data_IF_694304673532
#
_entry.id   IF_694304673532
#
_cell.length_a   1.000
_cell.length_b   1.000
_cell.length_c   1.000
_cell.angle_alpha   90.00
_cell.angle_beta   90.00
_cell.angle_gamma   90.00
#
_symmetry.space_group_name_H-M   'P 1'
#
loop_
_entity.id
_entity.type
_entity.pdbx_description
1 polymer ?
#
# COMPACT_ATOMS: atom_id res chain seq x y z
N UNK A 1 3.14 -16.90 -50.64
CA UNK A 1 3.00 -16.98 -51.55
C UNK A 1 3.28 -16.38 -53.03
N UNK A 2 1.92 -15.36 -52.48
CA UNK A 2 1.47 -14.30 -53.39
C UNK A 2 2.59 -13.24 -53.72
N UNK A 3 3.79 -13.11 -53.21
CA UNK A 3 4.63 -11.59 -53.68
C UNK A 3 5.47 -12.38 -54.68
N UNK A 4 5.81 -13.36 -54.54
CA UNK A 4 6.41 -14.15 -55.97
C UNK A 4 5.61 -14.58 -57.32
N UNK A 5 4.62 -14.57 -57.02
CA UNK A 5 4.00 -14.72 -58.19
C UNK A 5 3.67 -13.78 -58.97
N UNK A 6 3.34 -12.26 -58.21
CA UNK A 6 3.16 -10.87 -58.41
C UNK A 6 4.70 -10.51 -59.05
N UNK A 7 5.57 -10.88 -58.56
CA UNK A 7 7.02 -9.98 -59.01
C UNK A 7 7.03 -10.96 -60.35
N UNK A 8 7.13 -11.89 -60.45
CA UNK A 8 7.18 -12.75 -62.17
C UNK A 8 6.30 -12.02 -63.01
N UNK A 9 4.84 -11.88 -62.41
CA UNK A 9 3.75 -11.35 -63.29
C UNK A 9 4.49 -9.69 -64.16
N UNK A 10 4.68 -8.81 -63.12
CA UNK A 10 5.48 -7.76 -63.10
C UNK A 10 6.21 -7.52 -64.14
N UNK A 11 7.37 -8.85 -63.86
CA UNK A 11 8.76 -8.61 -64.66
C UNK A 11 8.20 -9.11 -66.44
N UNK A 12 7.72 -9.80 -66.44
CA UNK A 12 7.02 -10.48 -67.89
C UNK A 12 6.64 -9.47 -68.15
N UNK A 13 5.40 -8.43 -67.99
CA UNK A 13 4.53 -7.49 -68.36
C UNK A 13 5.76 -6.27 -68.75
N UNK A 14 6.45 -5.83 -67.73
CA UNK A 14 7.27 -5.37 -67.92
C UNK A 14 8.43 -5.46 -69.22
N UNK A 15 8.71 -6.71 -69.16
CA UNK A 15 9.71 -7.46 -70.78
C UNK A 15 8.90 -7.14 -72.08
N UNK A 16 7.31 -6.93 -71.63
CA UNK A 16 6.60 -7.07 -72.86
C UNK A 16 6.29 -5.76 -73.31
N UNK A 17 6.15 -4.79 -72.35
CA UNK A 17 6.28 -3.54 -72.46
C UNK A 17 7.17 -2.74 -73.36
N UNK A 18 8.16 -3.33 -72.38
CA UNK A 18 9.58 -2.79 -73.11
C UNK A 18 10.13 -2.77 -74.25
N UNK A 19 9.54 -4.15 -75.12
CA UNK A 19 9.82 -4.43 -76.29
C UNK A 19 9.20 -3.35 -77.35
N UNK A 20 7.77 -3.11 -76.94
CA UNK A 20 6.61 -2.36 -77.52
C UNK A 20 7.13 -0.80 -77.44
N UNK A 21 7.99 -0.73 -76.71
CA UNK A 21 8.62 1.02 -76.63
C UNK A 21 9.48 1.17 -77.44
N UNK A 22 10.78 -0.33 -77.18
CA UNK A 22 11.84 -0.05 -78.79
C UNK A 22 11.39 -0.13 -80.00
N UNK A 23 10.34 -0.81 -79.92
CA UNK A 23 9.42 -1.37 -81.84
C UNK A 23 9.21 0.23 -81.97
N UNK A 24 8.93 1.21 -81.04
CA UNK A 24 8.00 2.44 -81.38
C UNK A 24 9.22 3.47 -81.61
N UNK A 25 10.19 3.49 -80.82
CA UNK A 25 11.27 4.16 -80.97
C UNK A 25 12.28 3.92 -82.40
N UNK A 26 12.44 2.54 -82.65
CA UNK A 26 12.81 2.42 -83.87
C UNK A 26 12.19 2.93 -84.94
N UNK A 27 11.04 2.32 -85.18
CA UNK A 27 10.00 2.76 -86.42
C UNK A 27 9.69 4.14 -86.46
N UNK A 28 9.85 5.24 -85.24
CA UNK A 28 10.56 6.41 -85.20
C UNK A 28 12.08 7.03 -85.95
N UNK A 29 12.76 6.71 -85.62
CA UNK A 29 13.98 6.09 -85.94
C UNK A 29 14.44 6.21 -87.29
N UNK A 30 13.94 5.40 -87.79
CA UNK A 30 13.32 4.94 -89.54
C UNK A 30 12.92 5.65 -90.26
N UNK A 31 11.86 6.70 -89.95
CA UNK A 31 11.23 7.72 -90.46
C UNK A 31 11.89 8.70 -90.54
N UNK A 32 13.58 8.93 -89.84
CA UNK A 32 14.04 9.88 -89.91
C UNK A 32 13.09 11.61 -89.16
N UNK A 33 12.28 11.18 -88.66
CA UNK A 33 11.34 12.49 -87.36
C UNK A 33 12.44 13.59 -86.84
N UNK A 34 12.57 14.75 -87.11
CA UNK A 34 13.33 15.35 -86.20
C UNK A 34 12.00 15.96 -85.31
N UNK A 35 12.36 16.33 -83.95
CA UNK A 35 12.10 16.95 -82.72
C UNK A 35 12.80 18.40 -82.46
N UNK A 36 11.68 19.04 -82.64
CA UNK A 36 12.95 20.52 -82.14
C UNK A 36 14.23 21.02 -82.46
N UNK A 37 14.37 20.50 -84.26
CA UNK A 37 15.77 20.60 -85.01
C UNK A 37 16.45 19.22 -84.86
N UNK A 38 16.41 18.91 -83.67
CA UNK A 38 17.71 17.63 -83.48
C UNK A 38 17.94 16.09 -84.84
N UNK A 39 19.14 15.80 -84.81
CA UNK A 39 19.52 14.99 -85.65
C UNK A 39 18.88 13.72 -85.56
N UNK A 40 17.91 13.26 -86.35
CA UNK A 40 16.94 11.77 -85.98
C UNK A 40 17.25 10.76 -85.03
N UNK A 41 18.50 10.31 -85.05
CA UNK A 41 18.95 9.67 -83.73
C UNK A 41 19.11 9.76 -82.65
N UNK A 42 19.12 10.83 -82.08
CA UNK A 42 19.12 11.84 -81.12
C UNK A 42 17.38 11.82 -80.64
N UNK A 43 17.02 12.35 -81.51
CA UNK A 43 15.55 12.17 -81.59
C UNK A 43 14.43 10.94 -81.28
N UNK A 44 15.29 9.84 -82.16
CA UNK A 44 14.51 8.69 -81.81
C UNK A 44 14.80 8.09 -80.06
N UNK A 45 16.19 8.35 -79.86
CA UNK A 45 16.22 7.98 -78.26
C UNK A 45 15.36 8.75 -77.17
N UNK A 46 15.82 9.48 -77.66
CA UNK A 46 14.69 11.02 -76.70
C UNK A 46 12.93 10.43 -76.20
N UNK A 47 12.47 10.08 -77.77
CA UNK A 47 11.26 9.59 -77.86
C UNK A 47 11.14 8.36 -77.08
N UNK A 48 12.52 7.04 -77.19
CA UNK A 48 12.09 5.79 -76.66
C UNK A 48 12.67 6.23 -75.26
N UNK A 49 13.30 6.90 -74.81
CA UNK A 49 13.45 6.98 -73.19
C UNK A 49 12.00 7.76 -72.49
N UNK A 50 11.27 8.32 -73.39
CA UNK A 50 10.71 9.88 -72.97
C UNK A 50 9.20 8.40 -72.79
N UNK A 51 9.37 7.95 -73.92
CA UNK A 51 7.53 6.29 -74.13
C UNK A 51 8.15 5.40 -73.12
N UNK A 52 9.43 4.89 -72.35
CA UNK A 52 9.76 4.44 -71.64
C UNK A 52 9.25 4.99 -70.20
N UNK A 53 9.49 5.92 -69.74
CA UNK A 53 9.36 6.63 -68.54
C UNK A 53 7.69 7.00 -68.88
N UNK A 54 6.70 7.58 -69.35
CA UNK A 54 5.09 7.27 -69.73
C UNK A 54 5.08 5.95 -69.56
N UNK A 55 5.48 4.86 -70.01
CA UNK A 55 4.90 3.43 -70.16
C UNK A 55 5.02 3.06 -68.42
N UNK A 56 6.05 3.44 -67.89
CA UNK A 56 7.10 2.80 -66.44
C UNK A 56 5.85 3.79 -65.66
N UNK A 57 5.37 5.15 -65.52
CA UNK A 57 4.70 5.90 -64.93
C UNK A 57 2.99 5.44 -65.05
N UNK A 58 3.13 5.17 -66.22
CA UNK A 58 1.05 4.32 -66.32
C UNK A 58 1.15 3.53 -65.40
N UNK A 59 2.07 2.41 -66.30
CA UNK A 59 1.90 0.99 -64.66
C UNK A 59 2.11 1.29 -63.58
N UNK A 60 2.92 2.39 -62.87
CA UNK A 60 2.44 2.74 -61.42
C UNK A 60 1.42 2.86 -60.65
N UNK A 61 1.09 4.06 -62.05
CA UNK A 61 -0.27 4.91 -61.62
C UNK A 61 -1.35 4.03 -61.58
N UNK A 62 -1.35 3.02 -62.60
CA UNK A 62 -2.76 1.96 -62.77
C UNK A 62 -2.10 1.41 -61.51
N UNK A 63 -1.27 0.71 -61.11
CA UNK A 63 -0.89 -0.16 -59.89
C UNK A 63 -1.62 0.57 -58.64
N UNK A 64 -1.12 1.91 -58.70
CA UNK A 64 -1.67 2.79 -56.88
C UNK A 64 -3.29 2.87 -57.41
N UNK A 65 -3.71 2.70 -58.05
CA UNK A 65 -5.34 2.59 -58.26
C UNK A 65 -5.90 1.43 -58.24
N UNK A 66 -5.19 0.55 -58.70
CA UNK A 66 -5.85 -0.59 -58.72
C UNK A 66 -5.37 -1.64 -57.01
N UNK A 67 -4.42 -1.13 -56.57
CA UNK A 67 -4.04 -2.10 -55.84
C UNK A 67 -3.46 -1.16 -54.57
N UNK A 68 -4.66 -1.63 -53.19
CA UNK A 68 -4.60 -0.30 -51.58
C UNK A 68 -2.79 -1.01 -51.53
N UNK A 69 -1.82 -2.01 -51.46
CA UNK A 69 -1.00 -2.18 -50.65
C UNK A 69 0.30 -1.09 -51.57
N UNK A 70 0.08 -1.20 -52.96
CA UNK A 70 1.08 -0.22 -53.68
C UNK A 70 0.93 1.08 -53.26
N UNK A 71 -0.03 1.80 -53.26
CA UNK A 71 -0.76 2.70 -52.34
C UNK A 71 -0.33 3.39 -50.69
N UNK A 72 -0.25 2.14 -50.38
CA UNK A 72 0.24 2.21 -48.64
C UNK A 72 1.68 2.15 -48.60
N UNK A 73 2.25 1.53 -49.64
CA UNK A 73 3.73 1.39 -49.66
C UNK A 73 4.35 2.75 -49.87
N UNK A 74 3.91 3.34 -51.22
CA UNK A 74 4.19 4.40 -52.09
C UNK A 74 4.08 5.39 -50.74
N UNK A 75 2.70 6.10 -50.15
CA UNK A 75 2.47 6.95 -49.40
C UNK A 75 2.20 7.26 -48.02
N UNK A 76 2.18 5.55 -47.53
CA UNK A 76 1.34 5.43 -45.81
C UNK A 76 2.92 4.80 -44.90
N UNK A 77 3.30 4.63 -45.79
CA UNK A 77 4.73 4.12 -44.52
C UNK A 77 5.05 4.92 -43.57
N UNK A 78 5.07 6.21 -43.77
CA UNK A 78 5.76 7.22 -42.33
C UNK A 78 4.39 6.80 -41.53
N UNK A 79 3.00 6.65 -42.02
CA UNK A 79 2.15 7.15 -41.15
C UNK A 79 1.97 5.98 -40.47
N UNK A 80 2.17 4.22 -40.77
CA UNK A 80 1.78 3.20 -40.08
C UNK A 80 3.28 2.74 -39.39
N UNK A 81 4.34 3.12 -39.03
CA UNK A 81 6.05 3.45 -38.64
C UNK A 81 5.36 4.35 -37.90
N UNK A 82 4.76 5.46 -37.69
CA UNK A 82 4.21 6.43 -36.72
C UNK A 82 3.49 6.29 -36.22
N UNK A 83 2.26 5.14 -36.46
CA UNK A 83 0.95 4.26 -35.97
C UNK A 83 1.96 3.48 -34.87
N UNK A 84 2.62 2.65 -35.35
CA UNK A 84 3.06 1.25 -34.58
C UNK A 84 4.19 2.28 -33.51
N UNK A 85 5.08 2.76 -33.08
CA UNK A 85 5.57 3.37 -32.50
C UNK A 85 4.70 4.14 -31.11
N UNK A 86 3.76 4.22 -31.89
CA UNK A 86 2.43 5.14 -30.91
C UNK A 86 1.67 3.95 -30.33
N UNK A 87 1.55 3.02 -31.21
CA UNK A 87 0.86 1.77 -30.49
C UNK A 87 1.67 1.28 -29.83
N UNK A 88 2.94 0.40 -29.84
CA UNK A 88 3.53 0.09 -28.32
C UNK A 88 3.85 1.23 -27.27
N UNK A 89 3.51 2.56 -27.38
CA UNK A 89 4.14 2.88 -26.09
C UNK A 89 2.61 3.08 -25.33
N UNK A 90 1.91 2.94 -26.44
CA UNK A 90 0.11 2.65 -25.47
C UNK A 90 0.35 1.54 -24.80
N UNK A 91 0.97 0.64 -25.22
CA UNK A 91 0.95 -1.22 -24.79
C UNK A 91 2.03 -0.76 -23.82
N UNK A 92 3.05 -0.21 -23.76
CA UNK A 92 3.88 0.02 -22.28
C UNK A 92 3.27 1.12 -21.16
N UNK A 93 2.38 2.21 -21.56
CA UNK A 93 1.81 2.75 -20.57
C UNK A 93 0.79 2.06 -19.89
N UNK A 94 -0.30 1.28 -20.92
CA UNK A 94 -1.09 0.18 -20.15
C UNK A 94 -0.88 -0.89 -19.35
N UNK A 95 0.53 -1.38 -19.49
CA UNK A 95 1.21 -2.36 -18.82
C UNK A 95 1.83 -1.58 -18.02
N UNK A 96 2.14 -0.17 -17.47
CA UNK A 96 2.36 0.27 -16.38
C UNK A 96 1.44 0.66 -15.66
N UNK A 97 0.32 0.97 -16.01
CA UNK A 97 -0.66 1.44 -15.03
C UNK A 97 -1.88 0.23 -14.68
N UNK A 98 -1.61 -0.65 -15.61
CA UNK A 98 -2.15 -1.77 -15.04
C UNK A 98 -1.50 -2.69 -13.79
N UNK A 99 -0.09 -2.73 -13.82
CA UNK A 99 0.85 -2.93 -12.53
C UNK A 99 0.36 -2.38 -11.30
N UNK A 100 0.20 -0.53 -11.70
CA UNK A 100 -0.03 0.01 -10.28
C UNK A 100 -1.06 -0.10 -10.02
N UNK A 101 -2.63 -0.32 -10.85
CA UNK A 101 -3.90 -1.03 -10.93
C UNK A 101 -3.61 -2.14 -9.45
N UNK A 102 -2.68 -3.46 -10.28
CA UNK A 102 -2.47 -4.35 -9.42
C UNK A 102 -2.23 -4.00 -7.83
N UNK A 103 -1.36 -3.08 -8.03
CA UNK A 103 -0.33 -3.42 -6.65
C UNK A 103 -1.61 -2.71 -5.52
N UNK A 104 -2.24 -1.16 -6.12
CA UNK A 104 -3.42 -0.56 -5.15
C UNK A 104 -4.16 -1.49 -5.29
N UNK A 105 -5.20 -2.52 -6.09
CA UNK A 105 -5.83 -3.18 -5.42
C UNK A 105 -5.23 -4.38 -4.59
N UNK A 106 -4.29 -5.14 -4.34
CA UNK A 106 -3.78 -5.58 -3.03
C UNK A 106 -4.27 -4.97 -2.42
N UNK A 107 -3.25 -3.52 -2.13
CA UNK A 107 -3.40 -2.23 -0.80
C UNK A 107 -5.03 -2.41 -0.49
N UNK A 108 -5.56 -2.37 -1.33
CA UNK A 108 -7.06 -2.37 -0.93
C UNK A 108 -7.60 -3.68 -0.18
N UNK A 109 -7.17 -4.80 -0.82
CA UNK A 109 -7.72 -5.68 -0.77
C UNK A 109 -6.71 -6.60 0.80
N UNK A 110 -6.07 -5.92 0.97
CA UNK A 110 -5.19 -5.80 2.62
C UNK A 110 -6.19 -5.01 3.34
N UNK A 111 -5.98 -3.56 3.28
CA UNK A 111 -7.12 -2.98 4.19
C UNK A 111 -8.35 -3.20 4.72
N UNK A 112 -8.79 -4.09 3.36
CA UNK A 112 -10.34 -4.65 3.37
C UNK A 112 -9.70 -5.66 4.19
N UNK A 113 -9.16 -6.75 4.18
CA UNK A 113 -9.41 -7.81 5.17
C UNK A 113 -8.82 -7.51 6.70
N UNK A 114 -8.50 -6.34 6.85
CA UNK A 114 -7.53 -5.87 8.39
C UNK A 114 -8.66 -5.29 8.75
N UNK A 115 -9.93 -4.76 8.28
CA UNK A 115 -10.96 -4.07 8.42
C UNK A 115 -11.90 -4.61 8.81
N UNK A 116 -12.12 -6.34 8.30
CA UNK A 116 -13.00 -7.35 8.39
C UNK A 116 -12.82 -8.01 9.29
N UNK A 117 -11.33 -7.99 9.90
CA UNK A 117 -10.93 -8.54 10.99
C UNK A 117 -10.99 -8.05 12.48
N UNK A 118 -10.81 -6.78 12.16
CA UNK A 118 -11.27 -5.74 13.16
C UNK A 118 -12.82 -5.67 13.30
N UNK A 119 -14.03 -5.73 12.23
CA UNK A 119 -15.15 -5.56 12.12
C UNK A 119 -15.60 -7.48 12.72
N UNK A 120 -15.17 -8.25 12.83
CA UNK A 120 -15.28 -9.04 13.10
C UNK A 120 -14.97 -9.46 14.77
N UNK A 121 -13.62 -8.84 14.83
CA UNK A 121 -13.22 -8.93 16.74
C UNK A 121 -14.03 -7.99 17.54
N UNK A 122 -14.55 -7.03 16.59
CA UNK A 122 -15.42 -6.01 17.18
C UNK A 122 -17.06 -6.37 17.07
N UNK A 123 -17.21 -7.40 16.31
CA UNK A 123 -18.68 -8.16 15.98
C UNK A 123 -18.73 -9.23 17.25
N UNK A 124 -17.61 -9.71 17.15
CA UNK A 124 -17.43 -10.73 18.24
C UNK A 124 -17.50 -10.90 19.72
N UNK A 125 -17.06 -9.49 20.01
CA UNK A 125 -17.33 -8.71 20.89
C UNK A 125 -18.47 -7.90 21.99
N UNK A 126 -18.86 -7.82 20.33
CA UNK A 126 -20.53 -7.21 20.72
C UNK A 126 -21.36 -8.41 20.55
N UNK A 127 -21.05 -9.43 20.17
CA UNK A 127 -22.29 -10.68 19.83
C UNK A 127 -21.71 -11.22 21.60
N UNK A 128 -20.88 -11.20 21.82
CA UNK A 128 -20.22 -11.44 23.30
C UNK A 128 -21.36 -10.49 24.61
N UNK A 129 -21.02 -9.12 23.91
CA UNK A 129 -21.97 -8.24 24.67
C UNK A 129 -23.29 -8.52 24.12
N UNK A 130 -23.71 -8.75 23.36
CA UNK A 130 -25.23 -9.11 22.99
C UNK A 130 -25.52 -9.93 23.53
N UNK A 131 -24.50 -11.29 23.99
CA UNK A 131 -24.82 -12.40 24.92
C UNK A 131 -25.18 -12.18 26.05
N UNK A 132 -24.51 -10.95 26.66
CA UNK A 132 -24.87 -10.09 27.61
C UNK A 132 -26.12 -9.47 27.94
N UNK A 133 -26.43 -8.65 26.26
CA UNK A 133 -27.61 -8.17 25.95
C UNK A 133 -29.26 -9.24 26.13
N UNK A 134 -28.99 -10.25 26.64
CA UNK A 134 -30.09 -11.10 26.67
C UNK A 134 -30.79 -11.33 28.46
N UNK A 135 -29.78 -10.64 29.42
CA UNK A 135 -29.35 -10.14 30.59
C UNK A 135 -30.17 -8.90 30.66
N UNK A 136 -31.01 -8.58 31.65
CA UNK A 136 -31.60 -7.28 31.86
C UNK A 136 -30.74 -6.21 31.78
N UNK A 137 -30.79 -4.83 31.97
CA UNK A 137 -30.07 -3.89 31.52
C UNK A 137 -29.16 -3.84 32.76
N UNK A 138 -29.21 -4.61 33.51
CA UNK A 138 -28.70 -4.40 34.79
C UNK A 138 -27.56 -5.40 35.07
N UNK A 139 -27.35 -5.66 34.08
CA UNK A 139 -26.00 -7.07 34.30
C UNK A 139 -25.90 -7.39 33.41
N UNK A 140 -25.39 -6.10 32.71
CA UNK A 140 -24.61 -6.09 31.18
C UNK A 140 -23.29 -5.46 31.40
N UNK A 141 -22.45 -5.93 31.47
CA UNK A 141 -21.01 -5.21 31.64
C UNK A 141 -20.58 -4.17 30.60
N UNK A 142 -20.45 -2.90 31.00
CA UNK A 142 -19.58 -2.10 30.52
C UNK A 142 -18.07 -1.06 30.67
N UNK A 143 -17.87 -2.05 31.59
CA UNK A 143 -16.76 -1.50 31.68
C UNK A 143 -15.47 -3.11 32.55
N UNK A 144 -14.72 -3.78 31.99
CA UNK A 144 -13.60 -5.02 32.60
C UNK A 144 -12.74 -4.14 33.55
N UNK A 145 -12.53 -5.42 34.66
CA UNK A 145 -11.96 -5.24 35.90
C UNK A 145 -10.22 -4.98 35.02
N UNK A 146 -9.62 -3.77 34.86
CA UNK A 146 -8.21 -3.76 34.26
C UNK A 146 -8.12 -2.86 33.12
N UNK A 147 -9.52 -2.14 32.69
CA UNK A 147 -9.51 -1.39 31.95
C UNK A 147 -9.21 -0.12 31.93
N UNK A 148 -7.95 0.51 31.38
CA UNK A 148 -7.45 2.08 31.28
C UNK A 148 -8.72 2.54 30.77
N UNK A 149 -9.07 3.59 31.65
CA UNK A 149 -10.03 5.06 31.23
C UNK A 149 -9.48 5.98 30.66
N UNK A 150 -8.17 6.46 31.37
CA UNK A 150 -7.26 7.84 31.04
C UNK A 150 -5.84 7.49 32.20
N UNK A 151 -5.20 7.74 30.78
CA UNK A 151 -3.80 7.28 31.10
C UNK A 151 -3.15 8.85 30.67
N UNK A 152 -1.96 9.39 31.69
CA UNK A 152 -1.13 10.74 31.34
C UNK A 152 -0.02 10.37 31.86
N UNK A 153 1.06 11.49 31.52
CA UNK A 153 2.22 11.63 32.08
C UNK A 153 2.67 12.62 33.04
N UNK A 154 2.89 11.86 33.96
CA UNK A 154 3.26 13.52 35.50
C UNK A 154 5.07 13.42 35.23
N UNK A 155 5.22 14.50 34.59
CA UNK A 155 6.83 15.27 34.74
C UNK A 155 7.72 15.35 35.88
N UNK A 156 8.52 15.11 35.65
CA UNK A 156 9.41 15.31 36.86
C UNK A 156 9.88 16.84 37.41
N UNK A 157 9.64 17.05 38.32
CA UNK A 157 9.39 18.11 38.96
C UNK A 157 8.33 19.20 39.08
N UNK A 158 7.07 18.15 38.24
CA UNK A 158 5.97 19.05 38.43
C UNK A 158 5.49 19.89 39.80
N UNK A 159 4.95 20.32 40.44
CA UNK A 159 4.59 20.70 41.75
C UNK A 159 3.54 19.73 42.26
N UNK A 160 2.84 19.60 43.59
CA UNK A 160 1.90 19.34 44.26
C UNK A 160 0.79 19.50 43.50
N UNK A 161 0.46 20.92 43.40
CA UNK A 161 -0.72 21.42 42.92
C UNK A 161 -1.01 21.20 41.28
N UNK A 162 -0.15 21.35 40.53
CA UNK A 162 0.01 21.03 39.00
C UNK A 162 -0.80 19.26 38.75
N UNK A 163 0.31 18.15 39.93
CA UNK A 163 -0.33 17.21 39.61
C UNK A 163 -1.43 16.71 40.61
N UNK A 164 -1.73 17.97 41.03
CA UNK A 164 -3.37 17.47 41.75
C UNK A 164 -4.47 17.70 40.38
N UNK A 165 -4.20 18.91 39.69
CA UNK A 165 -4.80 19.61 38.79
C UNK A 165 -5.07 18.77 37.54
N UNK A 166 -4.13 17.65 37.12
CA UNK A 166 -3.69 16.60 36.36
C UNK A 166 -4.66 15.71 36.65
N UNK A 167 -4.32 14.96 38.11
CA UNK A 167 -5.31 14.30 38.28
C UNK A 167 -6.98 14.07 38.36
N UNK A 168 -7.45 15.66 38.51
CA UNK A 168 -8.98 16.15 38.56
C UNK A 168 -9.17 16.24 37.03
N UNK A 169 -8.64 16.22 36.43
CA UNK A 169 -8.73 16.18 34.90
C UNK A 169 -8.68 15.17 34.88
N UNK A 170 -7.76 14.04 35.19
CA UNK A 170 -8.38 12.77 34.42
C UNK A 170 -9.31 12.05 34.67
N UNK A 171 -9.55 12.27 36.38
CA UNK A 171 -10.99 12.05 36.68
C UNK A 171 -11.98 12.57 35.88
N UNK A 172 -12.33 13.69 35.95
CA UNK A 172 -13.35 14.63 35.10
C UNK A 172 -13.31 13.83 33.93
N UNK A 173 -12.58 13.90 32.91
CA UNK A 173 -12.24 12.70 31.74
C UNK A 173 -12.79 11.17 31.97
N UNK A 174 -12.24 10.57 32.81
CA UNK A 174 -13.11 9.29 33.22
C UNK A 174 -14.26 9.33 33.37
N UNK A 175 -15.04 10.12 34.27
CA UNK A 175 -16.15 10.51 34.54
C UNK A 175 -17.30 10.51 33.58
N UNK A 176 -16.68 11.47 32.37
CA UNK A 176 -17.75 11.73 30.76
C UNK A 176 -17.91 10.50 30.28
N UNK A 177 -16.74 9.94 30.60
CA UNK A 177 -16.70 8.53 29.21
C UNK A 177 -17.50 7.15 30.75
N UNK A 178 -17.31 7.13 31.31
CA UNK A 178 -18.10 6.24 32.30
C UNK A 178 -19.61 6.99 32.23
N UNK A 179 -19.46 7.83 32.37
CA UNK A 179 -21.47 8.72 32.07
C UNK A 179 -22.07 7.96 30.52
N UNK A 180 -20.88 8.21 29.68
CA UNK A 180 -21.21 8.36 28.49
C UNK A 180 -21.52 6.61 27.99
N UNK A 181 -20.89 5.76 28.48
CA UNK A 181 -21.39 4.17 28.56
C UNK A 181 -22.33 3.55 29.46
N UNK A 182 -23.07 4.85 30.43
CA UNK A 182 -23.93 4.33 31.08
C UNK A 182 -23.87 4.11 32.86
N UNK A 183 -22.74 4.23 33.07
CA UNK A 183 -22.19 4.17 34.69
C UNK A 183 -23.13 5.50 35.37
N UNK A 184 -23.36 5.06 36.40
CA UNK A 184 -24.08 6.33 36.98
C UNK A 184 -23.72 5.95 38.93
N UNK A 185 -23.81 6.84 39.95
CA UNK A 185 -24.21 6.57 41.21
C UNK A 185 -25.46 6.75 41.65
N UNK A 186 -26.09 6.11 42.13
CA UNK A 186 -27.45 5.89 42.77
C UNK A 186 -27.72 7.32 43.65
N UNK A 187 -26.83 8.15 44.31
CA UNK A 187 -27.58 9.57 44.85
C UNK A 187 -27.05 10.23 44.28
N UNK A 188 -25.85 10.29 43.24
CA UNK A 188 -25.46 11.33 42.30
C UNK A 188 -25.48 10.83 40.91
N UNK A 189 -26.52 11.35 40.32
CA UNK A 189 -26.36 11.09 38.75
C UNK A 189 -25.19 11.41 37.84
N UNK A 190 -24.87 12.19 37.84
CA UNK A 190 -23.91 13.19 37.38
C UNK A 190 -22.90 12.70 38.05
N UNK A 191 -22.08 11.84 38.65
CA UNK A 191 -20.75 11.02 39.21
C UNK A 191 -21.37 9.56 38.54
N UNK A 192 -20.16 8.91 38.08
CA UNK A 192 -20.25 7.67 37.42
C UNK A 192 -18.98 6.80 38.17
N UNK A 193 -17.95 7.51 38.72
CA UNK A 193 -16.71 6.82 39.48
C UNK A 193 -16.99 6.81 40.91
N UNK A 194 -16.93 5.54 41.47
CA UNK A 194 -16.16 5.08 42.94
C UNK A 194 -14.62 4.65 42.90
N UNK A 195 -13.85 6.33 43.36
CA UNK A 195 -13.07 6.06 44.01
C UNK A 195 -12.37 5.53 45.09
N UNK A 196 -11.07 4.65 45.13
CA UNK A 196 -10.76 3.37 45.73
C UNK A 196 -10.60 4.47 46.88
N UNK A 197 -10.59 3.88 48.19
CA UNK A 197 -10.22 4.77 49.42
C UNK A 197 -9.00 4.77 49.35
N UNK A 198 -7.94 4.06 48.92
CA UNK A 198 -6.29 4.31 49.10
C UNK A 198 -5.95 5.95 48.29
N UNK A 199 -6.77 6.18 47.44
CA UNK A 199 -6.82 7.46 46.80
C UNK A 199 -8.13 8.61 47.30
N UNK A 200 -8.71 8.66 48.53
CA UNK A 200 -9.56 9.97 49.43
C UNK A 200 -8.89 10.81 49.76
N UNK A 201 -7.66 11.39 49.71
CA UNK A 201 -6.91 12.70 50.05
C UNK A 201 -5.81 12.48 48.64
N UNK A 202 -6.53 13.05 47.69
CA UNK A 202 -5.81 13.14 46.49
C UNK A 202 -4.53 14.23 46.54
N UNK A 203 -4.87 15.14 47.11
CA UNK A 203 -3.82 16.20 47.51
C UNK A 203 -2.42 15.67 48.20
N UNK A 204 -2.92 14.23 49.44
CA UNK A 204 -1.63 13.77 49.81
C UNK A 204 -0.53 12.73 48.47
N UNK A 205 -1.88 12.17 47.98
CA UNK A 205 -0.94 11.06 47.00
C UNK A 205 -0.33 12.52 45.57
N UNK A 206 -0.98 13.20 45.38
CA UNK A 206 -0.37 14.11 44.39
C UNK A 206 0.98 14.92 44.57
N UNK A 207 0.91 15.23 46.35
CA UNK A 207 2.30 15.55 47.10
C UNK A 207 2.96 14.38 46.89
N UNK A 208 3.09 13.03 47.25
CA UNK A 208 3.90 11.59 46.81
C UNK A 208 4.30 11.36 45.61
N UNK A 209 3.23 11.91 44.62
CA UNK A 209 3.76 11.76 43.15
C UNK A 209 4.68 13.06 42.52
N UNK A 210 4.30 14.09 43.27
CA UNK A 210 5.32 15.25 42.70
C UNK A 210 6.80 15.55 43.26
N UNK A 211 6.65 14.46 44.50
CA UNK A 211 8.05 14.65 45.09
C UNK A 211 9.13 12.99 44.34
N UNK A 212 8.67 12.24 43.40
CA UNK A 212 9.09 11.93 42.78
C UNK A 212 10.19 12.24 41.52
N UNK A 213 11.71 11.68 41.42
CA UNK A 213 12.47 12.65 40.88
C UNK A 213 12.93 11.97 39.61
N UNK A 214 11.44 10.65 39.37
CA UNK A 214 11.85 10.50 37.70
C UNK A 214 9.79 10.89 37.05
N UNK A 215 10.18 11.50 35.92
CA UNK A 215 8.89 11.17 35.12
C UNK A 215 7.85 9.97 35.66
N UNK A 216 6.37 9.39 34.74
CA UNK A 216 5.98 8.17 34.94
C UNK A 216 4.69 8.44 34.64
N UNK A 217 4.09 7.10 34.20
CA UNK A 217 2.75 6.92 33.79
C UNK A 217 1.65 6.61 34.57
N UNK A 218 1.02 7.80 34.87
CA UNK A 218 -0.07 7.78 35.65
C UNK A 218 -1.45 7.37 35.03
N UNK A 219 -2.19 6.04 35.36
CA UNK A 219 -3.44 5.21 34.56
C UNK A 219 -4.22 5.62 35.57
N UNK A 220 -5.87 5.84 35.07
CA UNK A 220 -7.18 5.45 36.10
C UNK A 220 -7.74 4.15 35.46
N UNK A 221 -7.74 3.11 36.47
CA UNK A 221 -8.07 1.81 35.90
C UNK A 221 -9.11 1.28 36.56
N UNK A 222 -10.33 0.64 36.19
CA UNK A 222 -11.23 -0.34 36.44
C UNK A 222 -10.73 -1.16 37.17
N UNK A 223 -11.50 -1.45 38.45
CA UNK A 223 -10.67 -2.39 39.56
C UNK A 223 -11.38 -3.32 39.26
N UNK A 224 -12.89 -3.41 39.24
CA UNK A 224 -13.68 -4.49 39.09
C UNK A 224 -14.98 -4.62 37.86
N UNK A 225 -14.99 -5.49 37.62
CA UNK A 225 -16.46 -5.57 36.30
C UNK A 225 -17.46 -4.76 37.02
N UNK A 226 -17.98 -3.11 35.88
CA UNK A 226 -18.88 -2.96 36.36
C UNK A 226 -20.16 -2.77 35.08
N UNK A 227 -21.20 -2.57 35.92
CA UNK A 227 -22.61 -3.12 35.03
C UNK A 227 -23.46 -2.31 34.33
N UNK A 228 -23.96 -1.34 34.01
CA UNK A 228 -24.77 -0.99 33.61
C UNK A 228 -25.95 -0.31 34.58
N UNK A 229 -25.59 1.21 34.53
CA UNK A 229 -26.06 2.05 35.95
C UNK A 229 -25.68 1.92 37.49
N UNK A 230 -24.56 1.03 36.86
CA UNK A 230 -23.52 0.91 38.65
C UNK A 230 -22.57 1.94 38.44
N UNK A 231 -22.31 2.00 39.46
CA UNK A 231 -20.39 3.13 39.67
C UNK A 231 -19.70 2.19 39.46
N UNK A 232 -18.95 2.60 38.56
CA UNK A 232 -17.02 2.53 38.15
C UNK A 232 -16.14 2.03 39.39
N UNK A 233 -15.68 1.44 39.56
CA UNK A 233 -14.98 1.00 40.82
C UNK A 233 -13.46 1.20 40.13
N UNK A 234 -12.63 2.72 40.82
CA UNK A 234 -11.42 2.99 39.89
C UNK A 234 -10.31 3.34 40.97
N UNK A 235 -9.32 3.09 40.19
CA UNK A 235 -8.04 3.57 41.10
C UNK A 235 -6.92 3.56 39.91
N UNK A 236 -6.32 4.75 40.97
CA UNK A 236 -4.85 5.41 39.73
C UNK A 236 -3.78 3.75 40.16
N UNK A 237 -3.45 4.00 38.81
CA UNK A 237 -2.04 3.28 39.22
C UNK A 237 -0.27 4.05 38.54
N UNK A 238 0.19 4.02 39.21
CA UNK A 238 1.73 5.00 38.69
C UNK A 238 3.01 3.93 38.58
N UNK A 239 3.24 4.71 37.12
CA UNK A 239 4.36 3.36 36.55
C UNK A 239 6.04 4.44 36.56
N UNK A 240 6.51 3.96 37.45
CA UNK A 240 7.73 4.95 37.22
C UNK A 240 8.48 4.83 35.25
N UNK A 241 8.98 6.01 35.02
CA UNK A 241 9.86 6.13 33.73
C UNK A 241 10.90 4.84 33.88
N UNK A 242 10.85 3.51 33.04
CA UNK A 242 11.59 2.81 32.71
C UNK A 242 12.10 2.69 31.40
N UNK A 243 13.22 1.93 30.75
CA UNK A 243 12.86 1.67 28.99
C UNK A 243 12.21 0.10 29.17
N UNK A 244 10.89 0.67 28.13
CA UNK A 244 10.02 -0.47 28.06
C UNK A 244 10.68 -1.58 27.11
N UNK A 245 11.05 -1.21 26.33
CA UNK A 245 12.02 -2.15 24.72
C UNK A 245 13.44 -1.36 24.53
N UNK A 246 14.31 -2.22 24.19
CA UNK A 246 15.71 -1.96 23.16
C UNK A 246 15.44 -2.01 22.36
N UNK A 247 16.39 -0.87 21.53
CA UNK A 247 16.84 -0.88 20.37
C UNK A 247 17.42 -2.27 19.98
N UNK A 248 16.17 -2.66 19.03
CA UNK A 248 17.16 -3.92 18.69
C UNK A 248 16.45 -5.70 19.18
N UNK A 249 15.56 -5.23 20.02
CA UNK A 249 14.71 -6.08 20.89
C UNK A 249 13.96 -6.92 19.95
N UNK A 250 14.18 -7.99 19.99
CA UNK A 250 12.88 -8.85 19.01
C UNK A 250 11.31 -9.02 20.07
N UNK A 251 10.35 -8.12 19.98
CA UNK A 251 9.29 -7.91 20.51
C UNK A 251 8.06 -9.52 20.10
N UNK A 252 8.18 -9.85 19.28
CA UNK A 252 7.61 -10.77 18.94
C UNK A 252 7.69 -11.19 17.53
N UNK A 253 7.73 -12.77 17.60
CA UNK A 253 8.04 -12.76 15.87
C UNK A 253 6.65 -14.46 15.76
N UNK A 254 6.63 -14.67 14.70
CA UNK A 254 5.81 -16.00 14.21
C UNK A 254 6.70 -16.49 12.61
N UNK A 255 6.45 -18.08 12.56
CA UNK A 255 7.18 -18.70 11.29
C UNK A 255 5.90 -18.39 9.87
N UNK A 256 6.58 -18.41 8.89
CA UNK A 256 6.00 -17.81 7.87
C UNK A 256 6.09 -18.02 7.06
N UNK A 257 5.54 -19.17 6.04
CA UNK A 257 5.82 -19.62 4.66
C UNK A 257 5.85 -18.93 3.37
N UNK A 258 7.18 -19.16 2.46
CA UNK A 258 7.38 -18.68 1.18
C UNK A 258 6.17 -18.59 0.61
N UNK A 259 5.20 -19.80 0.40
CA UNK A 259 3.86 -20.27 -0.01
C UNK A 259 2.41 -19.45 0.46
N UNK A 260 2.68 -18.88 1.32
CA UNK A 260 1.43 -17.75 2.26
C UNK A 260 1.23 -16.68 1.18
N UNK A 261 -0.28 -16.44 1.48
CA UNK A 261 -1.04 -15.50 0.69
C UNK A 261 0.08 -14.06 0.62
N UNK A 262 -0.24 -12.91 0.24
CA UNK A 262 -0.04 -11.50 0.53
C UNK A 262 -1.44 -11.64 2.12
N UNK A 263 -2.15 -11.73 1.91
CA UNK A 263 -3.25 -11.45 2.79
C UNK A 263 -2.51 -11.90 4.11
N UNK A 264 -2.59 -13.65 4.11
CA UNK A 264 -1.94 -14.07 5.50
C UNK A 264 -0.72 -13.76 5.72
N UNK A 265 0.26 -13.15 5.43
CA UNK A 265 1.60 -12.47 5.49
C UNK A 265 0.85 -11.11 6.67
N UNK A 266 0.28 -10.06 5.91
CA UNK A 266 -0.40 -9.26 6.45
C UNK A 266 -1.01 -9.55 7.65
N UNK A 267 -1.63 -10.65 7.65
CA UNK A 267 -2.80 -11.01 8.94
C UNK A 267 -1.44 -11.65 9.75
N UNK A 268 -0.74 -11.81 9.67
CA UNK A 268 0.43 -12.37 10.41
C UNK A 268 1.12 -11.16 11.49
N UNK A 269 1.40 -10.29 10.35
CA UNK A 269 1.81 -8.86 10.79
C UNK A 269 1.37 -8.06 12.18
N UNK A 270 -0.10 -8.22 11.56
CA UNK A 270 -0.87 -7.68 12.43
C UNK A 270 -1.59 -8.15 14.32
N UNK A 271 -1.53 -9.53 13.99
CA UNK A 271 -1.43 -10.35 15.17
C UNK A 271 -0.06 -10.26 15.82
N UNK A 272 0.79 -10.20 15.40
CA UNK A 272 2.33 -9.46 16.18
C UNK A 272 2.20 -8.24 16.50
N UNK A 273 1.60 -6.97 15.60
CA UNK A 273 1.43 -5.64 16.36
C UNK A 273 0.26 -6.07 17.95
N UNK A 274 -0.55 -6.72 17.70
CA UNK A 274 -1.10 -6.84 18.92
C UNK A 274 -0.90 -7.70 19.87
N UNK A 275 -0.19 -8.56 19.74
CA UNK A 275 1.34 -8.93 20.57
C UNK A 275 1.77 -8.30 21.10
N UNK A 276 2.85 -6.93 20.52
CA UNK A 276 3.35 -5.71 20.76
C UNK A 276 2.31 -4.59 21.50
N UNK A 277 1.05 -4.49 21.43
CA UNK A 277 0.17 -3.66 22.41
C UNK A 277 0.12 -3.99 23.66
N UNK A 278 -0.05 -5.95 23.69
CA UNK A 278 -0.49 -6.08 24.38
C UNK A 278 0.76 -6.27 25.91
N UNK A 279 1.93 -6.40 25.41
CA UNK A 279 3.22 -6.43 25.74
C UNK A 279 3.49 -5.08 26.79
N UNK A 280 3.38 -4.23 25.89
CA UNK A 280 3.64 -2.60 26.12
C UNK A 280 2.52 -2.07 27.26
N UNK A 281 1.36 -2.29 27.39
CA UNK A 281 0.54 -1.89 28.06
C UNK A 281 0.71 -2.58 28.91
N UNK A 282 0.75 -3.78 29.47
CA UNK A 282 1.37 -4.79 30.39
C UNK A 282 2.74 -3.60 31.41
N UNK A 283 3.33 -3.35 30.26
CA UNK A 283 4.70 -2.50 30.88
C UNK A 283 4.75 -1.22 31.37
N UNK A 284 3.18 -1.07 31.61
CA UNK A 284 2.68 0.76 31.85
C UNK A 284 2.93 1.57 31.25
N UNK A 285 3.58 1.44 29.27
CA UNK A 285 3.74 2.21 28.69
C UNK A 285 2.19 3.68 28.40
N UNK A 286 2.48 4.58 28.13
CA UNK A 286 1.49 5.44 27.60
C UNK A 286 0.82 4.83 26.62
N UNK A 287 -0.65 5.28 26.91
CA UNK A 287 -1.07 4.77 25.90
C UNK A 287 -2.22 6.35 25.18
N UNK A 288 -1.83 6.49 24.01
CA UNK A 288 -3.23 7.79 23.69
C UNK A 288 -3.94 6.98 22.36
N UNK A 289 -5.36 7.20 22.99
CA UNK A 289 -6.39 6.86 22.85
C UNK A 289 -6.17 6.08 21.06
N UNK A 290 -5.71 5.24 21.14
CA UNK A 290 -5.82 3.51 20.32
C UNK A 290 -4.81 3.32 19.40
N UNK A 291 -3.68 4.21 19.35
CA UNK A 291 -2.22 3.58 18.96
C UNK A 291 -1.13 3.03 19.37
N UNK A 292 -0.45 1.75 19.62
CA UNK A 292 0.82 1.41 19.92
C UNK A 292 1.09 0.85 18.68
N UNK A 293 2.31 1.49 18.03
CA UNK A 293 2.99 1.32 16.55
C UNK A 293 2.56 1.35 15.82
N UNK A 294 2.71 2.90 15.78
CA UNK A 294 2.62 4.03 14.39
C UNK A 294 4.06 3.36 13.66
N UNK A 295 4.30 3.40 12.85
CA UNK A 295 4.76 3.04 11.54
C UNK A 295 5.21 2.29 10.86
N UNK A 296 4.36 1.15 10.72
CA UNK A 296 4.54 0.03 9.49
C UNK A 296 3.92 0.53 8.10
N UNK A 297 4.64 0.74 7.44
CA UNK A 297 3.89 1.59 6.10
C UNK A 297 3.90 0.70 4.96
N UNK A 298 2.46 0.66 4.46
CA UNK A 298 2.70 -0.19 3.40
C UNK A 298 3.70 -0.92 2.20
N UNK A 299 4.37 0.40 2.57
CA UNK A 299 5.48 -0.25 2.08
C UNK A 299 6.55 -1.16 1.94
N UNK A 300 6.70 -1.39 3.79
CA UNK A 300 7.51 -1.87 4.49
C UNK A 300 6.51 -3.34 4.37
N UNK A 301 5.68 -3.67 4.15
CA UNK A 301 4.98 -5.05 4.16
C UNK A 301 4.96 -5.33 3.41
N UNK A 302 4.80 -4.12 1.84
CA UNK A 302 5.22 -4.76 0.34
C UNK A 302 6.41 -5.55 0.29
N UNK A 303 7.46 -4.47 0.85
CA UNK A 303 8.85 -5.10 1.03
C UNK A 303 9.01 -6.76 1.47
N UNK A 304 8.33 -7.16 2.93
CA UNK A 304 8.84 -8.11 3.29
C UNK A 304 7.93 -9.59 2.53
N UNK A 305 7.17 -9.11 2.13
CA UNK A 305 6.41 -10.11 1.04
C UNK A 305 7.33 -10.12 -0.16
N UNK A 306 7.85 -9.36 -0.94
CA UNK A 306 8.67 -9.80 -1.90
C UNK A 306 9.38 -10.15 -1.79
N UNK A 307 10.36 -10.26 -0.12
CA UNK A 307 11.44 -10.23 0.75
C UNK A 307 11.54 -12.30 0.56
N UNK A 308 10.33 -12.17 1.31
CA UNK A 308 9.72 -13.88 1.75
C UNK A 308 9.73 -14.77 0.34
N UNK A 309 8.73 -14.05 -0.62
CA UNK A 309 9.16 -14.70 -2.23
C UNK A 309 10.20 -15.32 -2.73
N UNK A 310 10.93 -14.48 -1.72
CA UNK A 310 12.57 -15.06 -2.47
C UNK A 310 12.89 -16.24 -1.64
N UNK A 311 12.52 -16.62 -0.54
CA UNK A 311 12.91 -17.58 0.09
C UNK A 311 12.11 -19.22 -0.59
N UNK A 312 13.00 -19.86 -0.02
CA UNK A 312 12.80 -21.47 -0.53
C UNK A 312 12.11 -22.09 0.27
N UNK A 313 12.41 -22.11 1.67
CA UNK A 313 11.58 -22.11 3.27
C UNK A 313 11.23 -21.66 4.12
N UNK A 314 10.53 -21.90 5.19
CA UNK A 314 9.71 -21.09 6.07
C UNK A 314 10.89 -20.26 6.57
N UNK A 315 10.59 -19.16 6.96
CA UNK A 315 11.27 -17.89 7.56
C UNK A 315 10.30 -17.71 8.72
N UNK A 316 11.13 -17.19 10.24
CA UNK A 316 10.88 -16.51 11.33
C UNK A 316 10.52 -15.06 10.92
N UNK A 317 9.75 -14.23 10.96
CA UNK A 317 9.48 -13.22 10.77
C UNK A 317 9.10 -12.44 12.09
N UNK A 318 9.91 -11.47 12.58
CA UNK A 318 10.40 -10.65 13.90
C UNK A 318 9.94 -9.48 13.79
N UNK A 319 9.47 -9.06 14.61
CA UNK A 319 8.78 -7.69 15.19
C UNK A 319 9.89 -7.08 16.00
N UNK A 320 11.10 -6.07 15.55
CA UNK A 320 11.97 -6.01 16.38
C UNK A 320 11.85 -3.95 16.91
N UNK A 321 12.46 -3.70 17.92
CA UNK A 321 12.23 -2.50 17.96
C UNK A 321 13.57 -1.52 17.35
N UNK A 322 13.18 -0.60 16.64
CA UNK A 322 13.76 0.44 15.80
C UNK A 322 14.61 1.70 16.67
N UNK A 323 14.01 1.79 17.79
CA UNK A 323 14.66 2.89 19.28
C UNK A 323 14.59 1.91 20.53
N UNK A 324 14.87 2.48 20.97
CA UNK A 324 15.11 2.50 22.67
C UNK A 324 13.70 3.13 22.94
N UNK A 325 12.89 2.79 23.88
CA UNK A 325 11.35 3.51 23.75
C UNK A 325 11.46 2.88 25.41
N UNK A 326 11.24 4.34 26.13
CA UNK A 326 10.72 4.77 27.22
C UNK A 326 9.27 4.76 27.41
N UNK A 327 9.07 4.60 28.84
CA UNK A 327 7.41 4.38 29.03
C UNK A 327 6.58 5.33 29.22
N UNK A 328 7.20 6.40 29.47
CA UNK A 328 6.35 8.08 29.04
C UNK A 328 6.36 8.48 27.31
N UNK A 329 7.34 7.44 26.48
CA UNK A 329 7.72 7.97 25.11
C UNK A 329 6.31 7.13 24.20
N UNK A 330 5.62 7.07 24.43
CA UNK A 330 4.80 6.38 23.15
C UNK A 330 4.45 6.69 21.74
N UNK A 331 4.62 6.56 20.78
CA UNK A 331 4.18 5.04 20.27
C UNK A 331 5.63 3.98 20.20
N UNK A 332 5.55 3.29 20.44
CA UNK A 332 6.58 2.32 19.92
C UNK A 332 6.94 2.33 18.50
N UNK A 333 8.25 2.29 18.88
CA UNK A 333 8.81 2.23 16.77
C UNK A 333 9.10 1.10 16.86
N UNK A 334 8.85 0.36 15.71
CA UNK A 334 9.04 -1.25 15.52
C UNK A 334 9.51 -1.39 13.66
N UNK A 335 10.37 -2.52 13.53
CA UNK A 335 10.66 -2.76 12.20
C UNK A 335 10.77 -4.44 11.97
N UNK A 336 10.43 -4.50 10.73
CA UNK A 336 10.10 -6.11 10.49
C UNK A 336 11.77 -6.63 9.98
N UNK A 337 11.94 -7.61 10.12
CA UNK A 337 13.22 -8.60 9.65
C UNK A 337 12.30 -10.49 9.54
N UNK A 338 13.17 -10.55 8.74
CA UNK A 338 12.74 -12.00 7.94
C UNK A 338 14.22 -12.91 8.36
N UNK A 339 13.97 -13.70 9.00
CA UNK A 339 14.89 -14.76 9.74
C UNK A 339 15.46 -16.04 9.62
N UNK A 340 16.10 -16.85 8.49
CA UNK A 340 15.91 -18.22 8.10
C UNK A 340 16.70 -19.41 9.45
N UNK A 341 16.59 -19.96 9.65
CA UNK A 341 16.57 -20.75 11.13
C UNK A 341 18.03 -21.09 10.88
N UNK A 342 18.75 -20.86 10.05
CA UNK A 342 20.27 -21.47 9.99
C UNK A 342 21.00 -19.88 10.50
N UNK A 343 20.46 -19.15 10.71
CA UNK A 343 20.62 -17.72 11.55
C UNK A 343 20.83 -17.61 13.08
N UNK A 344 20.11 -18.64 13.09
CA UNK A 344 19.82 -18.30 14.77
C UNK A 344 21.05 -18.91 15.69
N UNK A 345 22.21 -18.88 15.30
CA UNK A 345 23.30 -19.48 16.05
C UNK A 345 24.54 -18.35 16.00
N UNK A 346 24.25 -16.94 14.57
CA UNK A 346 24.93 -16.13 14.58
C UNK A 346 24.79 -14.87 15.31
N UNK A 347 24.33 -14.36 16.89
CA UNK A 347 24.68 -13.61 17.98
C UNK A 347 25.24 -14.33 19.39
N UNK A 348 26.65 -14.59 18.91
CA UNK A 348 27.60 -14.34 20.43
C UNK A 348 27.69 -12.62 20.80
N UNK A 349 27.10 -12.02 21.79
CA UNK A 349 27.40 -10.33 21.98
C UNK A 349 28.43 -10.10 21.92
N UNK A 350 28.17 -8.52 22.12
CA UNK A 350 28.73 -7.42 21.96
C UNK A 350 28.29 -6.14 22.27
#
# INVERSE_FOLDING_TARGET
>A
MYGIVLVLIIALLGGLIALLGDRVGMKVGKKRLSLFGLRPKHTSMIITVVTGILISGSTLLLLTIVSQDVRTALFRMKIIQQELLLQQQKLDDLAQETKALKENKIALEVEKERLLKEVQAFSAEALLLRADLNLPETERVIFLAGEILVASVVEAGSGPTETADLMQSMLAEANRLALERGARRETRPDEALLLSSDFSDLEAYAAHLAAQAQPGVLRLVVTQDTMVFAPAPVAFQFFPNALVFRKGEVVAETEVSPLSSENEVLNQVLDLLLVLRKKALMQGMISERQYVGENLSPQEVNRVVKELKTKTAPVTLQLIAAADTWRVEGPVEVRIQLVTKDEEHENPGA
#
